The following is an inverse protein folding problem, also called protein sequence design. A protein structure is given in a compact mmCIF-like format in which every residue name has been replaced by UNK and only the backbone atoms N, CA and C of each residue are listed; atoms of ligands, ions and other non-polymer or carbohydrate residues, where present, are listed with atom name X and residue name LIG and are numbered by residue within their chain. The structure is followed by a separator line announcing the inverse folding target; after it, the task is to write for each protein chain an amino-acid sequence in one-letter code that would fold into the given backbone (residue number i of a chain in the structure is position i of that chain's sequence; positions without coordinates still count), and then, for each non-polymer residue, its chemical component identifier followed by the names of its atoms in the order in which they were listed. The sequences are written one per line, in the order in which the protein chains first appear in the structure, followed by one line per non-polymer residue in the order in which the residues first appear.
data_IF_463140304872
#
_entry.id   IF_463140304872
#
_cell.length_a   1.000
_cell.length_b   1.000
_cell.length_c   1.000
_cell.angle_alpha   90.00
_cell.angle_beta   90.00
_cell.angle_gamma   90.00
#
_symmetry.space_group_name_H-M   'P 1'
#
loop_
_entity.id
_entity.type
_entity.pdbx_description
1 polymer ?
#
# COMPACT_ATOMS: atom_id res chain seq x y z
N UNK A 1 22.22 -30.75 -0.86
CA UNK A 1 22.02 -29.89 -0.60
C UNK A 1 21.76 -29.45 -1.79
N UNK A 2 20.30 -28.20 -1.80
CA UNK A 2 19.57 -27.38 -3.16
C UNK A 2 19.56 -26.40 -2.88
N UNK A 3 20.28 -25.89 -4.46
CA UNK A 3 20.06 -23.89 -3.78
C UNK A 3 19.27 -23.71 -5.08
N UNK A 4 18.63 -22.46 -4.48
CA UNK A 4 17.89 -21.95 -4.90
C UNK A 4 18.21 -20.60 -5.66
N UNK A 5 17.85 -19.91 -6.61
CA UNK A 5 18.44 -18.50 -6.91
C UNK A 5 17.11 -17.14 -6.81
N UNK A 6 17.31 -16.68 -5.60
CA UNK A 6 16.35 -15.79 -5.16
C UNK A 6 16.86 -13.71 -6.77
N UNK A 7 15.47 -13.43 -6.69
CA UNK A 7 15.65 -12.06 -7.30
C UNK A 7 15.51 -10.96 -5.74
N UNK A 8 17.14 -10.21 -6.42
CA UNK A 8 17.14 -9.30 -5.65
C UNK A 8 17.09 -7.89 -6.25
N UNK A 9 16.89 -6.94 -5.52
CA UNK A 9 16.49 -5.51 -6.14
C UNK A 9 18.85 -5.00 -6.25
N UNK A 10 18.32 -4.53 -7.12
CA UNK A 10 20.62 -4.17 -7.70
C UNK A 10 20.86 -3.31 -6.13
N UNK A 11 20.23 -2.04 -5.59
CA UNK A 11 20.50 -1.88 -4.53
C UNK A 11 20.57 -2.60 -2.91
N UNK A 12 19.72 -3.63 -3.19
CA UNK A 12 20.32 -5.12 -1.64
C UNK A 12 21.35 -5.73 -2.39
N UNK A 13 21.65 -5.77 -3.64
CA UNK A 13 22.82 -6.52 -3.97
C UNK A 13 24.20 -5.80 -3.50
N UNK A 14 24.14 -4.76 -3.74
CA UNK A 14 25.09 -3.81 -3.47
C UNK A 14 25.37 -3.47 -1.90
N UNK A 15 23.97 -3.73 -0.94
CA UNK A 15 24.36 -3.45 0.59
C UNK A 15 25.11 -4.72 1.12
N UNK A 16 24.47 -6.13 0.31
CA UNK A 16 25.08 -7.20 0.76
C UNK A 16 26.49 -7.25 0.50
N UNK A 17 27.25 -6.73 -0.78
CA UNK A 17 28.66 -6.69 -1.14
C UNK A 17 29.42 -5.80 -0.39
N UNK A 18 29.07 -4.72 0.40
CA UNK A 18 29.40 -3.68 1.48
C UNK A 18 29.76 -4.25 2.95
N UNK A 19 27.92 -4.89 3.20
CA UNK A 19 28.34 -5.92 4.33
C UNK A 19 29.99 -6.99 4.14
N UNK A 20 29.95 -7.93 2.90
CA UNK A 20 30.75 -8.56 2.58
C UNK A 20 32.24 -8.12 2.42
N UNK A 21 32.16 -6.51 2.31
CA UNK A 21 33.68 -6.05 2.37
C UNK A 21 34.17 -5.68 3.39
N UNK A 22 32.68 -4.91 4.35
CA UNK A 22 33.20 -4.89 5.77
C UNK A 22 33.88 -6.10 6.52
N UNK A 23 32.94 -7.22 6.66
CA UNK A 23 33.57 -8.50 6.86
C UNK A 23 35.11 -9.04 6.61
N UNK A 24 35.37 -8.64 5.30
CA UNK A 24 36.58 -8.77 4.87
C UNK A 24 37.93 -8.27 5.55
N UNK A 25 36.90 -6.80 5.74
CA UNK A 25 38.28 -5.65 6.45
C UNK A 25 38.59 -6.37 7.80
N UNK A 26 37.58 -6.79 8.53
CA UNK A 26 37.47 -7.90 9.66
C UNK A 26 38.52 -8.91 9.46
N UNK A 27 38.90 -9.42 8.56
CA UNK A 27 39.73 -11.05 8.27
C UNK A 27 38.80 -11.84 7.92
N UNK A 28 37.69 -12.10 7.83
CA UNK A 28 36.71 -13.02 7.44
C UNK A 28 36.33 -12.74 6.36
N UNK A 29 36.67 -14.14 5.28
CA UNK A 29 36.43 -14.36 4.09
C UNK A 29 34.89 -15.38 3.99
N UNK A 30 33.72 -14.32 3.78
CA UNK A 30 32.85 -15.43 3.38
C UNK A 30 32.14 -15.40 2.12
N UNK A 31 31.74 -15.98 1.71
CA UNK A 31 30.83 -15.62 0.04
C UNK A 31 29.66 -14.90 -0.06
N UNK A 32 29.08 -14.51 -0.80
CA UNK A 32 27.79 -13.60 -0.70
C UNK A 32 26.31 -14.66 -0.33
N UNK A 33 26.28 -16.06 -0.91
CA UNK A 33 25.40 -16.94 -0.10
C UNK A 33 25.00 -16.86 1.56
N UNK A 34 26.50 -17.73 2.16
CA UNK A 34 26.57 -17.64 3.36
C UNK A 34 26.21 -16.22 4.00
N UNK A 35 26.24 -15.12 3.81
CA UNK A 35 25.80 -14.04 4.49
C UNK A 35 24.77 -13.98 4.06
N UNK A 36 23.62 -14.28 2.92
CA UNK A 36 22.65 -14.34 2.89
C UNK A 36 21.90 -15.14 3.93
N UNK A 37 22.54 -16.77 3.62
CA UNK A 37 21.67 -17.68 4.60
C UNK A 37 21.81 -16.91 6.09
N UNK A 38 22.84 -16.75 6.78
CA UNK A 38 23.05 -15.80 7.95
C UNK A 38 22.21 -14.48 8.24
N UNK A 39 22.02 -14.10 7.71
CA UNK A 39 21.08 -13.09 7.67
C UNK A 39 19.66 -13.65 7.51
N UNK A 40 19.33 -14.66 6.67
CA UNK A 40 17.82 -14.86 6.91
C UNK A 40 17.62 -15.76 8.33
N UNK A 41 18.34 -16.79 9.15
CA UNK A 41 18.59 -17.07 10.11
C UNK A 41 18.12 -15.79 11.15
N UNK A 42 19.39 -14.61 11.52
CA UNK A 42 18.97 -13.67 12.35
C UNK A 42 16.99 -12.60 11.91
N UNK A 43 17.09 -12.97 10.96
CA UNK A 43 15.88 -12.03 10.13
C UNK A 43 14.34 -13.44 11.39
N UNK A 44 14.74 -14.69 11.01
CA UNK A 44 13.86 -15.18 11.36
C UNK A 44 13.76 -15.39 13.13
N UNK A 45 14.86 -15.41 13.57
CA UNK A 45 15.22 -15.31 15.30
C UNK A 45 14.34 -14.00 15.52
N UNK A 46 14.77 -13.18 14.71
CA UNK A 46 13.67 -11.36 15.04
C UNK A 46 12.62 -11.26 14.59
N UNK A 47 11.55 -12.15 14.46
CA UNK A 47 10.42 -11.86 13.45
C UNK A 47 9.92 -10.88 13.62
N UNK A 48 9.53 -10.51 15.16
CA UNK A 48 9.17 -9.35 15.61
C UNK A 48 9.62 -7.76 14.86
N UNK A 49 10.70 -7.75 14.91
CA UNK A 49 11.72 -6.67 14.07
C UNK A 49 11.27 -6.37 12.41
N UNK A 50 10.97 -7.76 11.63
CA UNK A 50 10.83 -7.91 10.47
C UNK A 50 9.31 -7.83 10.19
N UNK A 51 8.17 -8.00 11.14
CA UNK A 51 6.69 -8.10 10.88
C UNK A 51 6.70 -5.92 10.75
N UNK A 52 6.89 -5.75 12.24
CA UNK A 52 7.01 -4.25 12.27
C UNK A 52 7.81 -3.54 11.24
N UNK A 53 8.58 -4.00 9.85
CA UNK A 53 9.36 -3.27 9.49
C UNK A 53 7.97 -3.38 7.73
N UNK A 54 7.24 -4.41 8.25
CA UNK A 54 6.08 -5.03 7.19
C UNK A 54 4.73 -4.23 7.32
N UNK A 55 4.23 -4.15 8.75
CA UNK A 55 3.53 -3.18 9.43
C UNK A 55 3.42 -1.52 8.75
N UNK A 56 4.59 -0.95 8.92
CA UNK A 56 4.66 0.04 8.50
C UNK A 56 4.21 0.91 7.20
N UNK A 57 4.30 -0.18 6.13
CA UNK A 57 4.22 -0.43 4.57
C UNK A 57 2.50 -0.49 4.49
N UNK A 58 1.89 -1.19 5.73
CA UNK A 58 0.06 -1.79 5.22
C UNK A 58 -0.63 -0.43 6.08
N UNK A 59 0.24 0.60 6.94
CA UNK A 59 -0.88 1.46 7.55
C UNK A 59 -0.51 2.85 7.43
N UNK A 60 -0.90 2.99 6.08
CA UNK A 60 -1.46 4.61 5.48
C UNK A 60 -2.67 4.64 4.56
N UNK A 61 -3.31 4.16 6.26
CA UNK A 61 -4.73 4.68 5.91
C UNK A 61 -5.45 6.31 5.71
N UNK A 62 -5.44 6.62 4.11
CA UNK A 62 -5.14 7.96 3.90
C UNK A 62 -6.27 8.80 5.30
N UNK A 63 -5.38 9.68 6.03
CA UNK A 63 -6.06 10.80 6.84
C UNK A 63 -7.41 11.43 6.36
N UNK A 64 -7.92 11.27 5.28
CA UNK A 64 -8.82 11.66 4.64
C UNK A 64 -9.99 10.99 4.57
N UNK A 65 -9.70 9.55 4.52
CA UNK A 65 -10.59 8.58 4.72
C UNK A 65 -11.79 8.80 6.14
N UNK A 66 -10.37 8.54 6.85
CA UNK A 66 -10.87 8.61 8.09
C UNK A 66 -11.95 9.70 8.60
N UNK A 67 -11.62 10.70 8.13
CA UNK A 67 -12.44 11.90 7.86
C UNK A 67 -13.83 11.96 7.34
N UNK A 68 -14.37 10.71 6.39
CA UNK A 68 -15.86 9.89 5.97
C UNK A 68 -16.68 9.43 6.77
N UNK A 69 -16.01 8.89 7.95
CA UNK A 69 -17.03 8.16 8.53
C UNK A 69 -17.43 9.18 10.10
N UNK A 70 -16.67 10.02 10.55
CA UNK A 70 -17.05 11.22 11.29
C UNK A 70 -16.09 12.71 10.89
N UNK A 71 -17.48 13.05 10.25
CA UNK A 71 -16.97 14.91 9.44
C UNK A 71 -16.72 15.51 10.62
N UNK A 72 -15.81 16.30 10.44
CA UNK A 72 -16.12 17.59 11.76
C UNK A 72 -17.24 18.30 11.66
N UNK A 73 -18.39 18.00 12.57
CA UNK A 73 -19.16 19.15 12.65
C UNK A 73 -18.62 20.60 12.97
N UNK A 74 -19.49 21.35 11.69
CA UNK A 74 -19.12 23.09 11.84
C UNK A 74 -20.47 23.80 12.84
N UNK A 75 -21.20 23.20 13.03
CA UNK A 75 -22.48 23.52 13.79
C UNK A 75 -23.03 24.47 12.95
N UNK A 76 -23.11 24.17 11.10
CA UNK A 76 -24.15 24.67 10.72
C UNK A 76 -25.09 23.27 9.65
N UNK A 77 -26.42 23.77 9.86
CA UNK A 77 -27.36 23.10 9.78
C UNK A 77 -27.46 22.64 7.94
N UNK A 78 -26.58 21.73 7.66
CA UNK A 78 -26.20 21.69 6.32
C UNK A 78 -27.47 20.07 5.42
N UNK A 79 -27.49 20.15 4.38
CA UNK A 79 -28.39 19.12 3.73
C UNK A 79 -27.45 18.07 3.33
N UNK A 80 -26.24 17.60 4.00
CA UNK A 80 -25.15 16.96 3.31
C UNK A 80 -26.19 15.40 3.32
N UNK A 81 -26.80 15.26 4.10
CA UNK A 81 -27.62 13.73 4.23
C UNK A 81 -28.48 13.60 3.02
N UNK A 82 -29.09 14.89 2.75
CA UNK A 82 -30.53 15.16 1.48
C UNK A 82 -30.19 15.62 0.52
N UNK A 83 -28.46 15.81 -0.14
CA UNK A 83 -27.98 16.28 -1.19
C UNK A 83 -29.21 15.49 -2.24
N UNK A 84 -29.43 14.13 -2.63
CA UNK A 84 -30.52 13.85 -3.75
C UNK A 84 -31.38 14.35 -3.94
N UNK A 85 -32.25 14.22 -2.44
CA UNK A 85 -33.69 15.24 -2.45
C UNK A 85 -33.71 16.34 -2.99
N UNK A 86 -32.20 17.25 -2.54
CA UNK A 86 -32.39 18.82 -2.83
C UNK A 86 -31.91 18.89 -4.31
N UNK A 87 -31.12 18.51 -4.75
CA UNK A 87 -30.50 18.61 -6.23
C UNK A 87 -31.94 17.51 -7.30
N UNK A 88 -31.74 16.38 -6.84
CA UNK A 88 -32.45 15.61 -7.86
C UNK A 88 -34.23 15.91 -7.89
N UNK A 89 -34.30 16.19 -6.62
CA UNK A 89 -35.82 16.33 -5.94
C UNK A 89 -36.81 14.56 -5.68
N UNK A 90 -36.47 14.29 -4.57
CA UNK A 90 -36.69 13.39 -3.88
C UNK A 90 -38.58 12.93 -4.25
N UNK A 91 -38.57 11.66 -5.06
CA UNK A 91 -39.88 11.02 -4.80
C UNK A 91 -41.19 11.25 -5.26
N UNK A 92 -41.48 12.11 -6.76
CA UNK A 92 -42.40 12.41 -7.17
C UNK A 92 -42.20 11.80 -8.76
N UNK A 93 -42.46 10.41 -8.79
CA UNK A 93 -42.61 9.93 -10.54
C UNK A 93 -41.30 9.67 -11.39
N UNK A 94 -40.98 9.15 -11.96
CA UNK A 94 -39.66 8.73 -13.00
C UNK A 94 -40.47 9.65 -14.13
N UNK A 95 -39.49 11.20 -13.97
CA UNK A 95 -39.64 11.65 -15.51
C UNK A 95 -38.54 11.92 -16.22
N UNK A 96 -38.07 10.68 -16.43
CA UNK A 96 -36.74 10.48 -17.49
C UNK A 96 -37.48 11.29 -18.51
N UNK A 97 -36.71 12.21 -18.84
CA UNK A 97 -36.77 13.87 -19.48
C UNK A 97 -35.81 13.38 -20.77
N UNK A 98 -35.51 12.14 -21.14
CA UNK A 98 -34.36 12.04 -22.22
C UNK A 98 -35.22 11.63 -23.70
N UNK A 99 -35.79 12.99 -23.67
CA UNK A 99 -36.58 13.15 -25.36
C UNK A 99 -35.17 13.12 -26.46
N UNK A 100 -35.53 11.99 -26.86
CA UNK A 100 -34.85 11.75 -28.32
C UNK A 100 -33.20 12.14 -28.32
N UNK A 101 -32.46 11.24 -28.51
CA UNK A 101 -31.55 10.57 -29.17
C UNK A 101 -31.86 10.15 -30.69
N UNK A 102 -31.99 10.71 -31.67
CA UNK A 102 -32.19 9.85 -32.50
C UNK A 102 -31.06 9.25 -33.34
N UNK A 103 -31.24 8.27 -33.63
CA UNK A 103 -29.85 7.20 -33.97
C UNK A 103 -30.46 6.95 -35.37
N UNK A 104 -29.62 7.84 -36.44
CA UNK A 104 -29.93 7.25 -38.04
C UNK A 104 -28.25 6.33 -38.06
N UNK A 105 -28.62 5.03 -38.04
CA UNK A 105 -28.32 4.11 -38.90
C UNK A 105 -28.47 3.74 -39.62
N UNK A 106 -27.71 4.12 -41.22
CA UNK A 106 -28.12 3.97 -43.01
C UNK A 106 -29.86 2.78 -42.83
#
# INVERSE_FOLDING_TARGET
MAYTSVKLRIEAKKKLEELQARLRLRGIKVPLYEILEKLIELGIENEEILLNKFKFRESVEDPMLKLLDKPLDWGVEDASTRIDEVLYGGSRGSIHRYRNIRCSKE
#
